data_IF_558760650854
#
_entry.id   IF_558760650854
#
_cell.length_a   1.000
_cell.length_b   1.000
_cell.length_c   1.000
_cell.angle_alpha   90.00
_cell.angle_beta   90.00
_cell.angle_gamma   90.00
#
_symmetry.space_group_name_H-M   'P 1'
#
loop_
_entity.id
_entity.type
_entity.pdbx_description
1 polymer ?
#
# COMPACT_ATOMS: atom_id res chain seq x y z
N UNK A 1 28.02 19.30 19.88
CA UNK A 1 27.36 19.85 19.02
C UNK A 1 26.76 18.34 18.03
N UNK A 2 26.28 17.70 18.95
CA UNK A 2 25.82 16.36 18.25
C UNK A 2 25.07 15.77 17.58
N UNK A 3 25.18 15.26 16.22
CA UNK A 3 25.10 15.17 15.38
C UNK A 3 23.72 13.77 14.86
N UNK A 4 22.79 13.92 15.50
CA UNK A 4 21.94 12.95 15.51
C UNK A 4 21.61 12.42 14.37
N UNK A 5 22.75 11.07 13.46
CA UNK A 5 22.62 9.88 12.68
C UNK A 5 21.15 9.44 12.78
N UNK A 6 20.14 10.20 12.10
CA UNK A 6 18.79 9.32 11.75
C UNK A 6 19.09 8.72 10.90
N UNK A 7 19.25 7.15 10.93
CA UNK A 7 18.95 6.12 10.06
C UNK A 7 18.27 6.02 9.02
N UNK A 8 18.17 6.38 8.02
CA UNK A 8 17.22 6.69 7.24
C UNK A 8 16.61 5.40 6.73
N UNK A 9 15.63 5.04 7.40
CA UNK A 9 15.48 3.31 7.18
C UNK A 9 14.36 3.42 5.81
N UNK A 10 15.05 3.00 4.91
CA UNK A 10 14.54 2.67 3.21
C UNK A 10 12.26 2.39 3.68
N UNK A 11 11.82 3.52 3.07
CA UNK A 11 10.60 3.12 2.93
C UNK A 11 9.97 1.84 2.67
N UNK A 12 10.67 1.13 1.72
CA UNK A 12 10.43 -0.15 0.48
C UNK A 12 10.86 -0.88 2.41
N UNK A 13 11.53 -1.18 3.30
CA UNK A 13 11.76 -2.27 4.11
C UNK A 13 10.69 -1.99 4.60
N UNK A 14 10.25 -1.04 5.74
CA UNK A 14 9.18 -0.61 6.26
C UNK A 14 7.65 -1.42 5.34
N UNK A 15 7.53 -0.84 4.38
CA UNK A 15 6.33 -1.69 3.45
C UNK A 15 6.27 -3.06 3.42
N UNK A 16 7.56 -3.66 3.20
CA UNK A 16 7.75 -5.12 3.51
C UNK A 16 7.78 -5.50 4.82
N UNK A 17 7.91 -5.23 5.72
CA UNK A 17 7.48 -5.79 6.80
C UNK A 17 5.79 -5.90 7.45
N UNK A 18 5.02 -5.22 5.87
CA UNK A 18 3.74 -4.95 6.59
C UNK A 18 2.95 -6.01 5.29
N UNK A 19 3.54 -5.93 3.76
CA UNK A 19 3.10 -6.74 2.63
C UNK A 19 4.17 -6.91 2.02
N UNK A 20 4.60 -8.43 1.96
CA UNK A 20 5.89 -8.84 0.89
C UNK A 20 5.66 -8.19 -0.78
N UNK A 21 4.21 -8.23 -1.41
CA UNK A 21 3.58 -8.45 -2.28
C UNK A 21 2.30 -7.05 -2.89
N UNK A 22 1.82 -6.28 -1.63
CA UNK A 22 1.21 -5.11 -2.40
C UNK A 22 1.42 -3.70 -1.44
N UNK A 23 1.95 -2.90 -1.81
CA UNK A 23 2.06 -1.51 -1.77
C UNK A 23 0.37 -1.13 -0.62
N UNK A 24 -0.62 -1.22 -1.03
CA UNK A 24 -1.61 -0.75 -1.36
C UNK A 24 -2.13 -2.07 0.17
N UNK A 25 -1.88 -2.72 0.81
CA UNK A 25 -2.14 -3.27 2.08
C UNK A 25 -1.29 -2.91 3.16
N UNK A 26 0.43 -2.71 2.64
CA UNK A 26 1.32 -2.25 3.47
C UNK A 26 0.63 -1.05 3.97
N UNK A 27 0.62 0.08 3.28
CA UNK A 27 -0.61 1.48 3.48
C UNK A 27 -1.41 1.26 4.60
N UNK A 28 -2.23 0.20 4.01
CA UNK A 28 -3.55 0.02 5.26
C UNK A 28 -3.35 -0.33 6.56
N UNK A 29 -2.32 -1.23 6.24
CA UNK A 29 -1.80 -2.36 7.83
C UNK A 29 -1.10 -0.61 8.74
N UNK A 30 -0.38 -0.33 8.08
CA UNK A 30 0.41 1.18 8.62
C UNK A 30 -0.71 2.22 9.65
N UNK A 31 -1.86 2.50 8.76
CA UNK A 31 -2.90 3.04 9.14
C UNK A 31 -3.34 2.67 10.12
N UNK A 32 -4.05 1.16 10.31
CA UNK A 32 -4.40 0.51 11.34
C UNK A 32 -3.63 1.10 12.35
N UNK A 33 -2.65 0.59 12.30
CA UNK A 33 -1.51 0.24 13.58
C UNK A 33 -1.42 1.87 14.08
N UNK A 34 -1.38 2.57 13.17
CA UNK A 34 -1.32 3.78 13.76
C UNK A 34 -2.83 4.26 14.06
N UNK A 35 -3.52 4.11 13.59
CA UNK A 35 -5.19 4.34 14.48
C UNK A 35 -5.47 3.72 15.92
N UNK A 36 -4.85 2.43 16.34
CA UNK A 36 -4.67 2.03 17.42
C UNK A 36 -3.92 2.47 18.07
N UNK A 37 -2.89 2.48 17.76
CA UNK A 37 -1.63 3.44 18.90
C UNK A 37 -2.68 4.78 18.94
N UNK A 38 -2.70 5.35 18.23
CA UNK A 38 -3.79 6.82 18.81
C UNK A 38 -4.96 6.79 19.74
N UNK A 39 -5.71 5.49 19.45
CA UNK A 39 -6.93 5.09 20.45
C UNK A 39 -6.63 3.99 21.67
N UNK A 40 -6.08 3.65 21.99
CA UNK A 40 -5.05 3.26 23.36
C UNK A 40 -4.12 3.73 23.81
N UNK A 41 -3.42 4.44 23.05
CA UNK A 41 -2.20 4.98 24.05
C UNK A 41 -2.42 7.01 23.73
N UNK A 42 -3.55 7.09 22.99
CA UNK A 42 -3.12 8.59 22.60
C UNK A 42 -2.17 9.25 22.00
N UNK A 43 -2.18 10.48 21.69
CA UNK A 43 -1.67 11.30 20.58
C UNK A 43 -0.12 11.08 20.36
N UNK A 44 0.64 11.28 21.61
CA UNK A 44 2.15 10.88 22.08
C UNK A 44 2.79 9.73 21.38
N UNK A 45 1.96 8.84 21.82
CA UNK A 45 2.51 7.55 20.80
C UNK A 45 2.23 7.08 19.66
N UNK A 46 1.23 7.74 18.99
CA UNK A 46 1.27 8.01 17.57
C UNK A 46 2.45 8.86 17.14
N UNK A 47 2.17 9.80 17.88
CA UNK A 47 3.85 10.75 17.02
C UNK A 47 4.76 9.93 17.17
N UNK A 48 5.02 9.16 17.82
CA UNK A 48 6.37 8.33 18.72
C UNK A 48 6.78 7.22 17.22
N UNK A 49 5.51 6.58 16.97
CA UNK A 49 5.41 5.99 16.15
C UNK A 49 6.00 6.66 14.97
N UNK A 50 4.98 7.83 14.15
CA UNK A 50 5.34 8.57 13.08
C UNK A 50 7.02 8.35 12.88
N UNK A 51 7.49 9.35 13.99
CA UNK A 51 8.64 9.46 14.33
C UNK A 51 9.92 8.23 13.66
N UNK A 52 9.61 7.02 14.41
CA UNK A 52 10.32 6.16 14.12
C UNK A 52 10.40 5.25 12.74
N UNK A 53 9.32 5.60 12.12
CA UNK A 53 9.10 5.16 10.72
C UNK A 53 9.30 6.29 9.67
N UNK A 54 9.83 7.51 10.14
CA UNK A 54 9.35 8.66 9.06
C UNK A 54 8.25 8.84 8.39
N UNK A 55 6.95 8.30 9.19
CA UNK A 55 5.92 8.67 8.46
C UNK A 55 5.07 10.51 8.56
N UNK A 56 4.38 10.69 7.54
CA UNK A 56 3.69 11.95 7.84
C UNK A 56 2.35 12.04 8.91
N UNK A 57 2.09 11.72 9.90
CA UNK A 57 0.99 11.42 10.82
C UNK A 57 -0.29 12.92 10.04
N UNK A 58 0.26 13.63 9.92
CA UNK A 58 -0.89 14.95 8.78
C UNK A 58 -1.70 13.95 7.88
N UNK A 59 -0.77 13.26 7.19
CA UNK A 59 -1.41 12.73 5.94
C UNK A 59 -2.08 11.80 6.14
N UNK A 60 -1.50 10.58 7.49
CA UNK A 60 -2.77 9.20 7.97
C UNK A 60 -3.85 9.94 8.53
N UNK A 61 -3.76 11.34 8.91
CA UNK A 61 -5.14 11.74 9.23
C UNK A 61 -6.21 12.43 8.32
N UNK A 62 -5.10 12.85 7.12
CA UNK A 62 -6.00 13.40 5.97
C UNK A 62 -6.46 11.91 5.51
N UNK A 63 -5.87 10.60 5.28
CA UNK A 63 -6.63 9.74 4.59
C UNK A 63 -7.51 9.19 5.42
N UNK A 64 -7.86 9.18 6.60
CA UNK A 64 -8.82 8.80 7.39
C UNK A 64 -10.17 9.52 6.97
N UNK A 65 -9.70 10.96 6.84
CA UNK A 65 -10.75 12.09 6.51
C UNK A 65 -11.60 11.70 5.42
N UNK A 66 -10.74 10.84 4.25
CA UNK A 66 -11.21 10.67 2.88
C UNK A 66 -11.78 9.40 3.24
N UNK A 67 -11.29 8.51 4.16
CA UNK A 67 -12.31 6.93 3.69
C UNK A 67 -13.62 7.68 4.68
N UNK A 68 -13.06 8.15 5.53
CA UNK A 68 -14.98 8.55 6.66
C UNK A 68 -15.96 9.32 5.84
N UNK A 69 -15.21 10.37 4.69
CA UNK A 69 -16.14 10.67 3.50
C UNK A 69 -16.65 10.05 2.65
N UNK A 70 -15.72 8.87 2.36
CA UNK A 70 -16.31 7.76 1.46
C UNK A 70 -17.50 6.81 1.74
N UNK A 71 -17.27 6.92 3.03
CA UNK A 71 -17.76 6.19 3.87
C UNK A 71 -19.70 6.34 4.03
N UNK A 72 -19.27 8.12 4.22
CA UNK A 72 -20.47 8.73 4.23
C UNK A 72 -21.12 9.03 2.93
N UNK A 73 -20.44 8.88 1.95
CA UNK A 73 -21.21 8.71 0.42
C UNK A 73 -21.83 7.52 -0.05
N UNK A 74 -21.40 6.49 0.70
CA UNK A 74 -22.19 4.85 0.25
C UNK A 74 -22.66 5.02 1.27
N UNK A 75 -23.20 5.57 2.64
CA UNK A 75 -24.19 5.19 3.24
C UNK A 75 -25.62 6.16 2.67
N UNK A 76 -24.96 7.45 2.33
CA UNK A 76 -26.14 8.21 1.76
C UNK A 76 -26.89 7.55 0.22
N UNK A 77 -26.05 6.87 -0.42
CA UNK A 77 -26.61 6.02 -1.78
C UNK A 77 -27.24 4.69 -1.47
N UNK A 78 -27.54 4.32 -0.42
CA UNK A 78 -28.54 3.33 -0.13
C UNK A 78 -27.55 2.15 -1.20
N UNK A 79 -26.48 2.10 -0.93
CA UNK A 79 -25.65 0.99 -1.68
C UNK A 79 -25.48 -0.50 -0.67
N UNK A 80 -25.37 -0.37 0.70
CA UNK A 80 -25.34 -0.27 1.88
C UNK A 80 -26.89 -0.49 2.71
N UNK A 81 -27.21 -1.17 3.35
CA UNK A 81 -28.40 -0.86 4.19
C UNK A 81 -28.30 -0.41 5.57
N UNK A 82 -29.31 0.82 5.58
CA UNK A 82 -28.26 1.21 6.63
C UNK A 82 -28.64 0.65 8.57
N UNK A 83 -29.15 -0.78 8.26
CA UNK A 83 -28.88 -1.63 9.55
C UNK A 83 -28.04 -2.50 9.36
N UNK A 84 -26.95 -2.44 8.24
CA UNK A 84 -25.66 -3.57 8.50
C UNK A 84 -24.67 -2.69 9.76
N UNK A 85 -24.43 -3.96 10.42
CA UNK A 85 -23.43 -4.35 11.42
C UNK A 85 -21.92 -3.72 10.68
N UNK A 86 -21.03 -2.59 11.47
CA UNK A 86 -20.05 -2.77 10.76
C UNK A 86 -18.89 -4.02 10.78
N UNK A 87 -19.34 -4.79 11.38
CA UNK A 87 -18.14 -6.26 11.24
C UNK A 87 -18.23 -7.04 10.06
N UNK A 88 -19.92 -6.89 9.57
CA UNK A 88 -20.20 -7.67 8.16
C UNK A 88 -19.55 -6.91 7.06
N UNK A 89 -19.64 -4.84 7.17
CA UNK A 89 -18.92 -4.65 6.15
C UNK A 89 -17.61 -4.81 6.45
N UNK A 90 -16.87 -5.25 7.14
CA UNK A 90 -15.57 -5.89 7.01
C UNK A 90 -15.13 -7.30 7.35
N UNK A 91 -15.94 -7.80 7.24
CA UNK A 91 -16.02 -9.78 7.23
C UNK A 91 -14.97 -10.32 6.67
N UNK A 92 -14.24 -9.26 5.59
CA UNK A 92 -13.09 -9.82 4.07
C UNK A 92 -12.41 -8.87 4.61
N UNK A 93 -11.97 -7.75 5.22
CA UNK A 93 -11.28 -6.94 5.05
C UNK A 93 -9.97 -7.28 5.78
N UNK A 94 -9.54 -8.61 5.95
CA UNK A 94 -8.38 -9.63 6.85
C UNK A 94 -7.50 -10.19 5.28
N UNK A 95 -8.65 -10.20 3.93
CA UNK A 95 -8.01 -10.77 3.40
C UNK A 95 -7.21 -9.96 2.00
N UNK A 96 -5.94 -10.35 1.76
CA UNK A 96 -5.38 -9.25 1.13
C UNK A 96 -5.76 -9.60 -0.29
N UNK A 97 -6.06 -10.92 -0.96
CA UNK A 97 -6.18 -11.15 -2.32
C UNK A 97 -7.32 -10.75 -2.53
N UNK A 98 -8.30 -10.43 -1.59
CA UNK A 98 -9.71 -9.53 -1.78
C UNK A 98 -9.54 -8.09 -1.90
N UNK A 99 -8.68 -7.56 -1.08
CA UNK A 99 -8.64 -6.11 -1.52
C UNK A 99 -8.24 -6.13 -2.64
N UNK A 100 -7.13 -6.77 -3.20
CA UNK A 100 -6.17 -6.81 -4.40
C UNK A 100 -6.95 -7.06 -5.75
N UNK A 101 -8.21 -7.95 -5.67
CA UNK A 101 -9.10 -8.02 -6.48
C UNK A 101 -9.78 -6.81 -6.72
N UNK A 102 -10.44 -6.30 -5.43
CA UNK A 102 -11.00 -4.79 -5.67
C UNK A 102 -10.48 -3.18 -5.97
N UNK A 103 -8.79 -3.53 -6.04
CA UNK A 103 -8.06 -2.61 -6.08
C UNK A 103 -8.44 -2.67 -7.91
N UNK A 104 -7.84 -4.19 -8.21
CA UNK A 104 -8.08 -4.68 -9.69
C UNK A 104 -9.22 -3.94 -10.45
N UNK A 105 -10.18 -4.23 -9.67
CA UNK A 105 -11.93 -3.86 -10.50
C UNK A 105 -11.62 -2.34 -10.61
N UNK A 106 -11.47 -1.32 -10.10
CA UNK A 106 -10.89 0.10 -10.49
C UNK A 106 -10.02 0.52 -10.93
N UNK A 107 -8.67 -0.04 -11.03
CA UNK A 107 -7.51 0.09 -11.83
C UNK A 107 -7.55 0.08 -13.33
N UNK A 108 -7.49 1.38 -13.91
CA UNK A 108 -7.54 1.74 -15.51
C UNK A 108 -6.35 1.30 -16.12
N UNK A 109 -5.13 0.67 -14.97
CA UNK A 109 -4.02 0.38 -15.42
C UNK A 109 -3.50 -1.09 -15.34
N UNK A 110 -2.85 -2.12 -16.05
CA UNK A 110 -2.70 -3.52 -15.60
C UNK A 110 -0.93 -3.54 -16.28
N UNK A 111 -0.49 -3.37 -15.76
CA UNK A 111 1.32 -3.47 -16.07
C UNK A 111 1.48 -5.36 -16.34
N UNK A 112 2.08 -5.45 -17.92
CA UNK A 112 2.46 -6.89 -18.02
C UNK A 112 3.51 -7.18 -18.12
N UNK A 113 4.19 -8.28 -17.49
CA UNK A 113 5.43 -8.80 -17.72
C UNK A 113 5.77 -9.28 -18.82
N UNK A 114 6.79 -9.11 -19.17
CA UNK A 114 6.67 -9.72 -20.95
C UNK A 114 8.36 -10.26 -20.84
N UNK A 115 8.82 -11.83 -21.28
CA UNK A 115 10.27 -11.96 -20.59
C UNK A 115 10.92 -12.73 -22.15
N UNK A 116 11.75 -12.09 -22.70
CA UNK A 116 12.63 -12.39 -23.83
C UNK A 116 13.93 -12.72 -23.71
N UNK A 117 14.35 -13.18 -24.57
CA UNK A 117 15.51 -13.73 -24.31
C UNK A 117 16.39 -12.95 -25.28
N UNK A 118 17.97 -12.51 -24.81
CA UNK A 118 18.60 -11.28 -25.42
C UNK A 118 19.98 -11.94 -25.48
N UNK A 119 20.53 -12.10 -26.78
CA UNK A 119 21.67 -12.55 -27.07
C UNK A 119 22.79 -11.70 -28.08
N UNK A 120 23.31 -10.69 -26.87
CA UNK A 120 24.17 -10.33 -27.73
C UNK A 120 25.47 -10.56 -26.73
N UNK A 121 26.16 -11.58 -27.01
CA UNK A 121 27.48 -12.30 -26.34
C UNK A 121 27.36 -13.60 -25.51
N UNK A 122 26.31 -13.05 -24.67
CA UNK A 122 25.53 -14.55 -23.71
C UNK A 122 23.98 -14.50 -23.58
N UNK A 123 23.40 -15.78 -23.72
CA UNK A 123 21.78 -15.90 -23.67
C UNK A 123 21.05 -15.55 -22.22
N UNK A 124 20.94 -14.49 -22.13
CA UNK A 124 19.93 -14.11 -21.14
C UNK A 124 18.56 -14.07 -20.77
N UNK A 125 17.96 -14.25 -20.20
CA UNK A 125 16.70 -13.87 -20.25
C UNK A 125 16.62 -12.56 -19.34
N UNK A 126 15.41 -11.67 -20.06
CA UNK A 126 15.16 -10.19 -19.59
C UNK A 126 13.89 -10.03 -19.33
N UNK A 127 13.53 -9.80 -18.20
CA UNK A 127 11.82 -9.78 -18.10
C UNK A 127 11.83 -7.84 -17.85
N UNK A 128 11.01 -7.62 -18.79
CA UNK A 128 10.42 -6.18 -18.56
C UNK A 128 9.23 -6.02 -18.75
N UNK A 129 8.85 -5.01 -17.88
CA UNK A 129 7.29 -4.63 -17.74
C UNK A 129 6.91 -3.74 -18.61
N UNK A 130 5.40 -3.49 -19.22
CA UNK A 130 4.70 -2.90 -19.88
C UNK A 130 3.37 -2.50 -20.02
N UNK A 131 3.15 -1.19 -19.92
CA UNK A 131 1.72 -1.03 -19.93
C UNK A 131 0.78 -1.76 -21.13
N UNK A 132 -0.64 -2.12 -20.01
CA UNK A 132 -1.26 -2.26 -21.73
C UNK A 132 -1.23 -1.76 -22.62
N UNK A 133 -1.08 -0.80 -22.87
CA UNK A 133 -0.97 0.05 -23.86
C UNK A 133 0.70 -0.22 -24.82
N UNK A 134 1.66 -1.24 -24.54
CA UNK A 134 2.95 -1.08 -25.04
C UNK A 134 3.98 -0.38 -24.56
N UNK A 135 3.35 0.57 -23.89
CA UNK A 135 4.92 1.37 -23.29
C UNK A 135 5.72 0.56 -22.13
N UNK A 136 6.65 0.96 -22.62
CA UNK A 136 7.63 0.05 -21.26
C UNK A 136 7.35 0.89 -19.82
N UNK A 137 7.47 0.43 -19.39
CA UNK A 137 7.15 0.77 -17.80
C UNK A 137 8.05 -0.09 -16.61
N UNK A 138 8.52 1.32 -15.34
CA UNK A 138 9.04 0.74 -14.99
C UNK A 138 8.70 0.79 -13.16
N UNK A 139 8.98 -0.21 -12.15
CA UNK A 139 8.03 -0.42 -10.82
C UNK A 139 9.59 0.74 -10.07
N UNK A 140 8.97 1.51 -8.93
CA UNK A 140 9.17 2.77 -8.51
C UNK A 140 10.32 2.14 -7.14
N UNK A 141 11.46 2.83 -7.03
CA UNK A 141 12.38 2.20 -6.07
C UNK A 141 11.79 1.63 -4.79
N UNK A 142 11.01 2.69 -4.09
CA UNK A 142 10.25 2.55 -2.95
C UNK A 142 8.92 1.23 -2.76
N UNK A 143 8.73 1.40 -3.88
CA UNK A 143 7.49 0.05 -4.09
C UNK A 143 8.17 -1.29 -3.33
N UNK A 144 7.22 -2.14 -2.65
CA UNK A 144 7.44 -3.83 -2.05
C UNK A 144 8.39 -4.40 -3.36
N UNK A 145 7.57 -4.41 -4.53
CA UNK A 145 7.43 -4.70 -5.76
C UNK A 145 8.59 -4.78 -6.53
N UNK A 146 9.86 -3.70 -5.94
CA UNK A 146 10.98 -3.27 -7.14
C UNK A 146 11.60 -3.98 -6.59
N UNK A 147 12.18 -4.62 -8.37
CA UNK A 147 13.09 -5.78 -8.31
C UNK A 147 12.60 -6.95 -8.41
N UNK A 148 11.29 -7.30 -8.07
CA UNK A 148 10.99 -8.75 -7.70
C UNK A 148 10.62 -9.52 -8.67
N UNK A 149 11.90 -10.22 -8.86
CA UNK A 149 11.90 -11.56 -10.04
C UNK A 149 10.91 -12.46 -9.77
N UNK A 150 10.11 -12.63 -9.99
CA UNK A 150 8.94 -13.71 -9.67
C UNK A 150 9.58 -14.93 -11.00
N UNK A 151 10.07 -15.78 -10.02
CA UNK A 151 10.41 -16.77 -10.82
C UNK A 151 9.13 -17.84 -11.55
#
# INVERSE_FOLDING_TARGET
>A
MQYSIYFFIEIREIKRKYSSTSDYWALYTIQEDWMSLMQEQGRTASDEYCSRYSLRGDRLAYIRSLSNLHLEQLLKSSMIAPTTEAEELNRFSDIEELMCGVLLSGADSLLVTNRHIKTKGKMSTVTDIFTSTGDRAHIGSESVNHNITKT
#
